data_IF_979704073483
#
_entry.id   IF_979704073483
#
_cell.length_a   1.000
_cell.length_b   1.000
_cell.length_c   1.000
_cell.angle_alpha   90.00
_cell.angle_beta   90.00
_cell.angle_gamma   90.00
#
_symmetry.space_group_name_H-M   'P 1'
#
loop_
_entity.id
_entity.type
_entity.pdbx_description
1 polymer ?
#
# COMPACT_ATOMS: atom_id res chain seq x y z
N UNK A 1 -18.08 -47.69 39.08
CA UNK A 1 -19.48 -48.17 39.12
C UNK A 1 -19.97 -47.12 38.94
N UNK A 2 -21.20 -47.23 38.45
CA UNK A 2 -22.72 -46.59 38.91
C UNK A 2 -22.48 -44.62 38.66
N UNK A 3 -22.77 -44.30 37.44
CA UNK A 3 -23.82 -43.40 36.81
C UNK A 3 -24.42 -42.34 38.02
N UNK A 4 -24.68 -41.23 37.92
CA UNK A 4 -25.45 -39.98 37.94
C UNK A 4 -25.48 -39.01 36.99
N UNK A 5 -26.52 -38.90 36.37
CA UNK A 5 -27.03 -37.95 35.49
C UNK A 5 -28.40 -37.29 37.00
N UNK A 6 -28.53 -36.35 36.70
CA UNK A 6 -29.76 -35.82 35.63
C UNK A 6 -29.73 -34.42 35.41
N UNK A 7 -30.49 -33.55 34.61
CA UNK A 7 -32.07 -32.62 34.63
C UNK A 7 -30.70 -31.37 33.94
N UNK A 8 -31.75 -31.38 32.89
CA UNK A 8 -32.13 -29.86 32.24
C UNK A 8 -32.22 -28.60 32.73
N UNK A 9 -31.94 -27.09 32.31
CA UNK A 9 -33.35 -26.49 32.56
C UNK A 9 -32.64 -25.55 31.20
N UNK A 10 -33.64 -25.28 30.67
CA UNK A 10 -33.96 -24.42 29.46
C UNK A 10 -34.10 -22.92 30.39
N UNK A 11 -33.86 -21.93 29.76
CA UNK A 11 -34.06 -20.12 29.52
C UNK A 11 -33.98 -19.68 28.12
N UNK A 12 -34.86 -19.13 27.42
CA UNK A 12 -36.02 -18.16 27.49
C UNK A 12 -35.82 -17.28 28.34
N UNK A 13 -35.29 -15.97 27.33
CA UNK A 13 -35.29 -14.42 28.02
C UNK A 13 -35.03 -13.60 26.94
N UNK A 14 -35.85 -13.71 26.02
CA UNK A 14 -37.36 -12.22 25.96
C UNK A 14 -36.20 -11.00 25.76
N UNK A 15 -37.31 -10.78 24.33
CA UNK A 15 -37.18 -8.97 23.79
C UNK A 15 -37.73 -7.98 24.61
N UNK A 16 -36.77 -7.45 25.40
CA UNK A 16 -37.12 -5.89 25.70
C UNK A 16 -37.51 -4.88 24.75
N UNK A 17 -38.83 -4.68 23.95
CA UNK A 17 -38.84 -3.60 23.40
C UNK A 17 -39.03 -2.23 23.61
N UNK A 18 -38.18 -1.40 23.13
CA UNK A 18 -38.20 0.36 23.82
C UNK A 18 -39.54 0.34 22.87
N UNK A 19 -40.41 0.95 23.17
CA UNK A 19 -41.58 1.61 23.12
C UNK A 19 -41.42 3.35 22.96
N UNK A 20 -41.53 3.65 21.87
CA UNK A 20 -41.65 5.18 21.84
C UNK A 20 -40.29 6.18 21.40
N UNK A 21 -39.80 6.03 20.21
CA UNK A 21 -39.64 7.32 19.61
C UNK A 21 -39.45 6.77 17.92
N UNK A 22 -39.99 7.83 17.03
CA UNK A 22 -39.68 7.88 15.82
C UNK A 22 -38.63 7.99 14.85
N UNK A 23 -38.50 7.15 13.85
CA UNK A 23 -37.63 7.44 12.82
C UNK A 23 -36.05 6.85 12.96
N UNK A 24 -35.46 5.92 13.66
CA UNK A 24 -34.65 5.32 13.27
C UNK A 24 -34.96 4.35 12.02
N UNK A 25 -34.35 4.84 11.02
CA UNK A 25 -34.81 3.74 10.02
C UNK A 25 -33.22 3.21 9.88
N UNK A 26 -33.19 2.09 10.35
CA UNK A 26 -32.24 0.64 10.87
C UNK A 26 -32.09 0.10 9.06
N UNK A 27 -31.85 0.88 7.53
CA UNK A 27 -31.68 -0.28 6.89
C UNK A 27 -31.44 -1.63 7.14
N UNK A 28 -31.93 -2.44 6.96
CA UNK A 28 -31.81 -3.67 7.15
C UNK A 28 -30.45 -4.00 6.34
N UNK A 29 -28.95 -5.38 6.94
CA UNK A 29 -28.45 -5.37 5.89
C UNK A 29 -29.12 -5.96 4.79
N UNK A 30 -28.67 -5.57 3.48
CA UNK A 30 -29.12 -6.40 2.49
C UNK A 30 -27.94 -7.25 2.57
N UNK A 31 -28.36 -8.74 2.80
CA UNK A 31 -27.72 -9.86 2.70
C UNK A 31 -27.57 -9.68 0.92
N UNK A 32 -26.87 -9.71 0.46
CA UNK A 32 -26.50 -9.71 -1.19
C UNK A 32 -26.96 -11.61 -1.04
N UNK A 33 -27.43 -12.07 -2.14
CA UNK A 33 -27.90 -13.15 -2.56
C UNK A 33 -26.76 -13.53 -2.32
N UNK A 34 -26.07 -15.14 -1.48
CA UNK A 34 -25.51 -15.80 -1.44
C UNK A 34 -23.98 -15.93 -3.08
N UNK A 35 -24.49 -15.89 -3.83
CA UNK A 35 -24.52 -15.96 -5.36
C UNK A 35 -23.72 -14.65 -6.03
N UNK A 36 -23.94 -13.78 -5.51
CA UNK A 36 -23.20 -12.40 -5.50
C UNK A 36 -22.06 -12.32 -4.79
N UNK A 37 -22.04 -12.87 -4.01
CA UNK A 37 -20.34 -12.60 -3.07
C UNK A 37 -19.32 -13.44 -4.33
N UNK A 38 -19.87 -15.22 -4.46
CA UNK A 38 -19.29 -15.99 -4.78
C UNK A 38 -18.48 -15.42 -6.10
N UNK A 39 -18.71 -14.72 -6.98
CA UNK A 39 -17.83 -14.67 -8.24
C UNK A 39 -17.27 -13.38 -8.00
N UNK A 40 -16.83 -12.79 -6.85
CA UNK A 40 -15.79 -11.82 -6.59
C UNK A 40 -14.29 -12.06 -5.93
N UNK A 41 -14.34 -13.13 -5.25
CA UNK A 41 -13.65 -14.05 -4.30
C UNK A 41 -12.84 -14.88 -4.44
N UNK A 42 -11.48 -14.13 -4.98
CA UNK A 42 -9.97 -15.35 -5.45
C UNK A 42 -9.37 -15.60 -4.04
N UNK A 43 -9.35 -17.12 -3.77
CA UNK A 43 -8.22 -17.05 -3.12
C UNK A 43 -6.65 -17.25 -4.10
N UNK A 44 -5.66 -16.28 -3.81
CA UNK A 44 -4.34 -16.25 -3.95
C UNK A 44 -3.34 -16.69 -3.13
N UNK A 45 -2.09 -17.58 -3.75
CA UNK A 45 -0.86 -17.14 -2.82
C UNK A 45 0.01 -15.99 -3.30
N UNK A 46 0.95 -15.99 -2.40
CA UNK A 46 1.17 -14.34 -2.32
C UNK A 46 2.09 -14.66 -3.65
N UNK A 47 2.79 -15.22 -4.79
CA UNK A 47 3.34 -15.03 -5.67
C UNK A 47 1.93 -15.32 -6.79
N UNK A 48 1.27 -15.66 -6.57
CA UNK A 48 0.10 -15.04 -7.74
C UNK A 48 -0.67 -13.94 -7.54
N UNK A 49 -0.57 -13.21 -6.19
CA UNK A 49 -0.84 -11.88 -6.52
C UNK A 49 0.46 -10.98 -6.62
N UNK A 50 1.46 -10.96 -6.51
CA UNK A 50 2.93 -10.88 -7.23
C UNK A 50 3.03 -11.12 -8.52
N UNK A 51 2.36 -11.96 -9.32
CA UNK A 51 2.10 -11.85 -10.73
C UNK A 51 0.96 -11.14 -11.05
N UNK A 52 -0.33 -11.05 -9.99
CA UNK A 52 -0.94 -10.23 -10.73
C UNK A 52 -1.11 -8.68 -10.68
N UNK A 53 0.20 -8.03 -9.62
CA UNK A 53 0.42 -6.70 -9.77
C UNK A 53 2.00 -6.31 -10.68
N UNK A 54 2.92 -7.61 -11.11
CA UNK A 54 3.70 -7.57 -12.23
C UNK A 54 3.76 -8.56 -12.92
N UNK A 55 2.82 -8.84 -13.42
CA UNK A 55 2.46 -10.41 -14.42
C UNK A 55 4.13 -10.04 -15.57
N UNK A 56 4.66 -10.89 -16.14
CA UNK A 56 6.05 -10.69 -16.84
C UNK A 56 5.50 -10.84 -18.64
N UNK A 57 4.53 -10.00 -18.91
CA UNK A 57 4.09 -9.31 -19.65
C UNK A 57 4.88 -7.98 -20.51
N UNK A 58 4.86 -7.94 -22.09
CA UNK A 58 5.35 -6.27 -22.54
C UNK A 58 4.48 -4.95 -21.60
N UNK A 59 5.23 -4.32 -21.02
CA UNK A 59 4.70 -3.04 -20.72
C UNK A 59 4.72 -1.94 -21.68
N UNK A 60 3.50 -1.30 -22.32
CA UNK A 60 3.43 -0.04 -22.98
C UNK A 60 3.15 1.46 -21.97
N UNK A 61 3.57 2.34 -22.49
CA UNK A 61 3.47 3.70 -21.67
C UNK A 61 2.10 4.15 -23.04
N UNK A 62 1.09 4.65 -21.68
CA UNK A 62 0.08 5.21 -23.03
C UNK A 62 -0.46 6.28 -21.93
N UNK A 63 -0.58 7.26 -22.83
CA UNK A 63 -1.40 8.80 -22.03
C UNK A 63 -2.93 8.30 -21.16
N UNK A 64 -3.24 8.64 -19.85
CA UNK A 64 -4.38 8.58 -19.84
C UNK A 64 -4.86 9.89 -19.71
N UNK A 65 -6.29 9.95 -20.09
CA UNK A 65 -7.24 10.90 -19.98
C UNK A 65 -7.35 11.76 -19.12
N UNK A 66 -7.67 12.85 -18.53
CA UNK A 66 -8.04 13.86 -17.33
C UNK A 66 -9.38 12.97 -16.50
N UNK A 67 -10.22 12.58 -17.86
CA UNK A 67 -11.68 12.02 -16.81
C UNK A 67 -11.15 10.46 -16.77
N UNK A 68 -10.92 9.16 -16.93
CA UNK A 68 -9.87 8.31 -16.61
C UNK A 68 -8.93 8.58 -15.06
N UNK A 69 -8.80 9.63 -15.06
CA UNK A 69 -7.52 9.95 -13.84
C UNK A 69 -8.38 10.06 -13.11
N UNK A 70 -9.43 11.01 -13.21
CA UNK A 70 -10.30 11.68 -12.06
C UNK A 70 -11.52 10.84 -11.70
N UNK A 71 -11.87 9.53 -12.77
CA UNK A 71 -12.35 8.49 -12.11
C UNK A 71 -11.37 7.45 -11.10
N UNK A 72 -10.05 7.27 -11.62
CA UNK A 72 -9.22 6.49 -10.68
C UNK A 72 -9.71 6.83 -9.08
N UNK A 73 -8.98 8.43 -9.48
CA UNK A 73 -8.96 9.26 -7.81
C UNK A 73 -10.19 9.20 -7.15
N UNK A 74 -11.36 9.33 -7.51
CA UNK A 74 -12.59 8.84 -7.18
C UNK A 74 -12.81 7.52 -6.43
N UNK A 75 -12.30 6.21 -7.55
CA UNK A 75 -12.36 4.95 -7.44
C UNK A 75 -11.39 5.00 -6.15
N UNK A 76 -10.05 5.09 -6.06
CA UNK A 76 -9.06 4.73 -4.51
C UNK A 76 -9.88 6.08 -3.33
N UNK A 77 -10.19 7.04 -3.43
CA UNK A 77 -10.69 7.63 -2.69
C UNK A 77 -11.99 6.72 -1.76
N UNK A 78 -12.95 6.40 -2.46
CA UNK A 78 -13.65 5.39 -2.24
C UNK A 78 -13.41 4.27 -1.39
N UNK A 79 -12.38 3.37 -2.58
CA UNK A 79 -11.42 2.27 -1.78
C UNK A 79 -11.19 2.28 -0.63
N UNK A 80 -10.27 3.27 -0.23
CA UNK A 80 -10.01 3.81 1.39
C UNK A 80 -11.36 4.05 2.35
N UNK A 81 -12.28 5.14 1.99
CA UNK A 81 -13.33 4.81 3.05
C UNK A 81 -13.70 3.74 3.11
N UNK A 82 -13.90 2.66 2.43
CA UNK A 82 -14.76 1.84 2.38
C UNK A 82 -13.59 0.37 2.99
N UNK A 83 -12.17 0.70 3.31
CA UNK A 83 -11.66 -0.07 3.35
C UNK A 83 -12.04 -1.34 4.80
N UNK A 84 -11.91 0.05 5.97
CA UNK A 84 -12.55 -0.78 7.31
C UNK A 84 -13.90 -1.49 7.49
N UNK A 85 -14.80 -0.85 6.44
CA UNK A 85 -16.03 -1.80 6.25
C UNK A 85 -15.74 -2.98 5.69
N UNK A 86 -14.82 -3.37 4.86
CA UNK A 86 -14.77 -4.45 3.80
C UNK A 86 -15.98 -4.97 2.60
N UNK A 87 -16.76 -4.05 2.76
CA UNK A 87 -18.06 -4.23 1.76
C UNK A 87 -18.57 -2.66 0.97
N UNK A 88 -19.62 -2.89 -0.09
CA UNK A 88 -19.80 -1.77 -0.37
C UNK A 88 -21.70 -1.67 -0.31
N UNK A 89 -22.46 -0.68 0.06
CA UNK A 89 -23.65 -0.78 0.23
C UNK A 89 -24.26 -1.12 -1.48
N UNK A 90 -25.31 -0.87 -1.69
CA UNK A 90 -25.18 -0.99 -3.43
C UNK A 90 -25.17 -0.18 -4.03
N UNK A 91 -25.55 1.25 -3.71
CA UNK A 91 -25.76 2.63 -4.65
C UNK A 91 -23.93 2.65 -4.41
N UNK A 92 -22.78 2.57 -3.58
CA UNK A 92 -21.23 2.63 -3.45
C UNK A 92 -21.13 1.76 -4.84
N UNK A 93 -21.27 0.77 -4.55
CA UNK A 93 -20.79 -0.68 -5.47
C UNK A 93 -21.40 -0.25 -7.05
N UNK A 94 -22.34 -0.05 -7.45
CA UNK A 94 -23.16 0.50 -8.76
C UNK A 94 -22.29 1.72 -9.45
N UNK A 95 -22.07 3.09 -8.42
CA UNK A 95 -20.71 3.96 -8.27
C UNK A 95 -19.05 2.90 -8.62
N UNK A 96 -18.79 2.35 -8.04
CA UNK A 96 -17.64 1.20 -8.40
C UNK A 96 -17.32 1.16 -9.40
N UNK A 97 -18.39 0.34 -10.05
CA UNK A 97 -18.95 -0.23 -11.41
C UNK A 97 -18.20 0.66 -12.51
N UNK A 98 -19.27 2.11 -12.55
CA UNK A 98 -19.36 3.11 -13.52
C UNK A 98 -17.80 3.83 -13.69
N UNK A 99 -17.23 3.76 -12.62
CA UNK A 99 -15.70 3.99 -12.24
C UNK A 99 -14.94 3.51 -12.93
N UNK A 100 -14.79 1.86 -12.47
CA UNK A 100 -14.44 0.98 -13.40
C UNK A 100 -14.24 0.95 -14.54
N UNK A 101 -15.82 0.85 -15.66
CA UNK A 101 -16.06 1.10 -16.78
C UNK A 101 -14.95 2.06 -17.68
N UNK A 102 -15.64 3.15 -16.69
CA UNK A 102 -14.35 4.35 -17.12
C UNK A 102 -12.70 4.56 -16.80
N UNK A 103 -12.13 3.94 -16.11
CA UNK A 103 -10.79 3.42 -15.71
C UNK A 103 -10.25 2.43 -16.85
N UNK A 104 -10.59 2.08 -17.00
CA UNK A 104 -10.22 0.50 -17.65
C UNK A 104 -9.80 -0.73 -16.83
N UNK A 105 -9.90 -0.32 -15.29
CA UNK A 105 -9.03 -1.31 -14.63
C UNK A 105 -10.18 -2.44 -13.52
N UNK A 106 -9.54 -3.08 -13.24
CA UNK A 106 -10.38 -4.47 -12.55
C UNK A 106 -10.28 -4.41 -11.36
N UNK A 107 -11.52 -4.34 -10.63
CA UNK A 107 -11.43 -4.91 -9.07
C UNK A 107 -12.04 -5.99 -8.50
N UNK A 108 -10.89 -6.90 -8.07
CA UNK A 108 -10.68 -8.04 -7.25
C UNK A 108 -11.07 -8.03 -6.03
N UNK A 109 -11.83 -9.13 -5.40
CA UNK A 109 -11.92 -9.61 -4.11
C UNK A 109 -10.67 -10.53 -3.65
N UNK A 110 -10.12 -10.49 -2.74
CA UNK A 110 -8.68 -11.46 -2.84
C UNK A 110 -8.60 -11.57 -1.42
N UNK A 111 -8.62 -13.19 -1.42
CA UNK A 111 -8.14 -13.49 0.01
C UNK A 111 -6.40 -14.48 -0.33
N UNK A 112 -5.59 -13.90 0.23
CA UNK A 112 -4.61 -14.29 0.52
C UNK A 112 -4.27 -14.97 1.24
N UNK A 113 -3.77 -16.36 0.93
CA UNK A 113 -2.98 -17.25 2.04
C UNK A 113 -1.51 -16.94 2.26
N UNK A 114 -1.64 -16.47 3.60
CA UNK A 114 -0.32 -15.94 4.45
C UNK A 114 0.06 -17.32 4.92
N UNK A 115 0.65 -18.15 3.88
CA UNK A 115 1.76 -19.48 4.44
C UNK A 115 3.41 -18.99 4.14
N UNK A 116 4.14 -18.56 4.95
CA UNK A 116 5.77 -18.29 4.49
C UNK A 116 5.78 -19.33 4.76
N UNK A 117 5.62 -21.11 4.87
CA UNK A 117 6.70 -21.86 4.81
C UNK A 117 6.04 -23.02 4.18
N UNK A 118 4.49 -23.23 3.66
CA UNK A 118 4.32 -24.18 2.32
C UNK A 118 3.87 -25.02 3.49
N UNK A 119 3.52 -25.15 4.95
CA UNK A 119 2.86 -26.29 5.73
C UNK A 119 1.09 -26.37 6.04
N UNK A 120 0.65 -27.00 5.39
CA UNK A 120 -0.56 -27.31 4.71
C UNK A 120 -1.35 -28.15 5.69
N UNK A 121 -0.69 -27.95 7.19
CA UNK A 121 -1.76 -28.38 8.06
C UNK A 121 -2.33 -27.26 9.28
N UNK A 122 -3.24 -27.08 9.03
CA UNK A 122 -4.38 -26.20 9.40
C UNK A 122 -4.53 -24.84 8.94
N UNK A 123 -5.86 -24.30 9.58
CA UNK A 123 -5.80 -22.93 8.73
C UNK A 123 -5.31 -22.28 8.51
N UNK A 124 -4.87 -21.72 7.39
CA UNK A 124 -3.27 -21.51 7.36
C UNK A 124 -3.85 -19.90 7.36
N UNK A 125 -3.36 -18.58 8.21
CA UNK A 125 -4.32 -17.51 8.24
C UNK A 125 -4.22 -16.86 6.63
N UNK A 126 -5.33 -16.16 6.55
CA UNK A 126 -5.69 -15.32 5.21
C UNK A 126 -5.99 -14.29 5.37
N UNK A 127 -5.72 -13.61 4.23
CA UNK A 127 -6.12 -11.83 4.40
C UNK A 127 -6.84 -11.69 3.35
N UNK A 128 -8.18 -10.42 3.48
CA UNK A 128 -9.22 -10.10 2.19
C UNK A 128 -8.35 -9.27 1.74
N UNK A 129 -8.13 -8.63 0.71
CA UNK A 129 -8.06 -7.71 -0.35
C UNK A 129 -8.87 -7.48 -0.98
N UNK A 130 -8.92 -5.45 -1.42
CA UNK A 130 -9.14 -5.40 -2.78
C UNK A 130 -7.72 -5.08 -3.70
N UNK A 131 -8.22 -5.59 -5.10
CA UNK A 131 -7.11 -4.97 -5.86
C UNK A 131 -7.95 -4.58 -6.90
N UNK A 132 -6.85 -3.41 -7.12
CA UNK A 132 -7.49 -2.53 -8.07
C UNK A 132 -6.42 -2.92 -9.15
N UNK A 133 -6.19 -3.42 -10.14
CA UNK A 133 -5.10 -3.13 -11.65
C UNK A 133 -5.44 -3.22 -12.87
N UNK A 134 -4.50 -2.66 -13.66
CA UNK A 134 -4.74 -3.16 -15.08
C UNK A 134 -5.04 -4.89 -15.57
N UNK A 135 -6.24 -4.95 -16.52
CA UNK A 135 -6.23 -6.07 -16.94
C UNK A 135 -4.61 -6.76 -17.81
N UNK A 136 -4.65 -8.08 -17.76
CA UNK A 136 -3.45 -8.66 -18.07
C UNK A 136 -3.39 -8.38 -19.70
N UNK A 137 -4.25 -7.88 -20.68
CA UNK A 137 -4.24 -7.28 -21.71
C UNK A 137 -4.02 -6.36 -22.43
N UNK A 138 -3.77 -5.36 -21.47
CA UNK A 138 -4.17 -3.88 -21.35
C UNK A 138 -3.14 -3.07 -19.88
N UNK A 139 -1.98 -3.36 -20.43
CA UNK A 139 -1.01 -2.38 -19.72
C UNK A 139 -0.48 -1.28 -20.02
N UNK A 140 -1.13 0.29 -19.71
CA UNK A 140 -0.87 1.20 -20.30
C UNK A 140 -0.25 1.78 -19.15
N UNK A 141 -0.05 1.52 -17.67
CA UNK A 141 0.50 2.46 -16.51
C UNK A 141 0.16 3.06 -16.29
N UNK A 142 -1.14 2.73 -15.54
CA UNK A 142 -2.35 3.15 -14.75
C UNK A 142 -1.96 2.61 -13.18
N UNK A 143 -0.90 1.72 -12.89
CA UNK A 143 -0.47 1.07 -11.90
C UNK A 143 -1.50 0.18 -11.38
N UNK A 144 -1.03 -0.22 -10.43
CA UNK A 144 -1.97 -0.89 -9.68
C UNK A 144 -1.97 -0.69 -7.77
N UNK A 145 -3.22 -1.08 -7.61
CA UNK A 145 -3.48 -0.49 -6.15
C UNK A 145 -4.37 -1.51 -5.04
N UNK A 146 -3.64 -1.72 -3.88
CA UNK A 146 -4.12 -2.91 -3.11
C UNK A 146 -4.10 -2.50 -1.84
N UNK A 147 -5.48 -2.79 -1.50
CA UNK A 147 -6.14 -2.20 0.06
C UNK A 147 -6.59 -3.28 0.82
N UNK A 148 -5.99 -3.06 2.03
CA UNK A 148 -6.32 -4.55 3.18
C UNK A 148 -7.42 -3.61 3.75
N UNK A 149 -7.99 -5.05 3.53
CA UNK A 149 -9.62 -4.60 4.43
C UNK A 149 -9.76 -5.23 5.52
N UNK A 150 -11.10 -4.42 6.03
CA UNK A 150 -11.07 -4.50 8.02
C UNK A 150 -10.52 -3.44 8.86
N UNK A 151 -10.41 -3.71 9.64
CA UNK A 151 -9.94 -2.88 10.96
C UNK A 151 -8.10 -3.02 11.64
N UNK A 152 -7.28 -2.39 11.08
CA UNK A 152 -6.05 -2.75 11.42
C UNK A 152 -5.75 -2.85 12.55
N UNK A 153 -5.25 -3.87 12.92
CA UNK A 153 -4.40 -4.19 14.18
C UNK A 153 -2.76 -3.53 14.57
N UNK A 154 -2.16 -3.39 15.44
CA UNK A 154 -2.52 -3.10 16.55
C UNK A 154 -4.05 -1.14 15.78
N UNK A 155 -4.63 -1.36 17.45
CA UNK A 155 -5.64 0.40 16.89
C UNK A 155 -4.77 0.74 17.43
N UNK A 156 -4.23 2.44 16.95
CA UNK A 156 -3.69 3.60 17.28
C UNK A 156 -5.41 4.77 17.20
N UNK A 157 -5.07 5.18 18.40
CA UNK A 157 -5.97 6.37 18.97
C UNK A 157 -5.41 7.67 18.55
N UNK A 158 -6.19 8.12 17.64
CA UNK A 158 -5.85 9.25 16.59
C UNK A 158 -5.27 8.81 14.72
N UNK A 159 -5.34 7.41 14.77
CA UNK A 159 -5.39 6.59 13.45
C UNK A 159 -5.03 7.61 12.41
N UNK A 160 -3.02 7.27 12.35
CA UNK A 160 -2.48 7.92 10.86
C UNK A 160 -2.32 6.18 10.51
N UNK A 161 -2.37 5.70 9.51
CA UNK A 161 -2.29 4.65 8.63
C UNK A 161 -1.24 4.55 7.35
N UNK A 162 -0.55 3.87 7.39
CA UNK A 162 0.52 3.74 6.48
C UNK A 162 0.21 3.91 4.92
N UNK A 163 0.31 4.47 3.68
CA UNK A 163 0.73 4.52 2.35
C UNK A 163 2.08 3.96 2.04
N UNK A 164 2.28 2.30 1.46
CA UNK A 164 3.48 2.11 0.95
C UNK A 164 3.52 2.14 -0.51
N UNK A 165 4.51 2.56 -1.29
CA UNK A 165 4.59 2.82 -2.47
C UNK A 165 6.14 2.16 -3.01
N UNK A 166 5.93 1.35 -4.05
CA UNK A 166 7.13 1.10 -5.21
C UNK A 166 6.71 1.55 -6.39
N UNK A 167 7.21 2.97 -6.49
CA UNK A 167 7.03 3.94 -8.29
C UNK A 167 7.54 3.27 -8.88
N UNK A 168 8.64 2.39 -9.11
CA UNK A 168 10.06 2.47 -9.59
C UNK A 168 10.11 0.76 -9.70
N UNK A 169 8.90 -0.25 -9.25
CA UNK A 169 8.91 -1.66 -9.34
C UNK A 169 9.48 -2.48 -10.28
N UNK A 170 9.50 -1.98 -11.66
CA UNK A 170 9.89 -2.60 -13.03
C UNK A 170 11.82 -2.34 -13.08
N UNK A 171 11.78 -0.93 -12.63
CA UNK A 171 13.28 -0.29 -12.86
C UNK A 171 14.17 -0.62 -11.32
N UNK A 172 13.79 0.02 -10.16
CA UNK A 172 14.17 -1.00 -9.13
C UNK A 172 14.12 -2.22 -8.69
N UNK A 173 15.65 -3.19 -8.51
CA UNK A 173 15.12 -4.43 -9.41
C UNK A 173 15.13 -4.81 -7.55
N UNK A 174 13.82 -5.86 -7.51
CA UNK A 174 13.54 -6.25 -5.99
C UNK A 174 12.40 -5.25 -5.46
N UNK A 175 12.39 -3.43 -5.25
CA UNK A 175 11.51 -3.17 -5.10
C UNK A 175 9.96 -3.23 -4.68
N UNK A 176 9.52 -4.16 -6.42
CA UNK A 176 8.20 -4.68 -6.18
C UNK A 176 7.75 -5.78 -4.77
N UNK A 177 8.88 -6.78 -4.92
CA UNK A 177 8.65 -7.71 -4.25
C UNK A 177 9.09 -7.58 -2.69
N UNK A 178 10.07 -6.51 -2.52
CA UNK A 178 10.32 -6.21 -1.35
C UNK A 178 8.78 -5.22 -0.29
N UNK A 179 8.52 -4.54 -1.43
CA UNK A 179 6.89 -3.75 -1.11
C UNK A 179 5.65 -4.83 -0.94
N UNK A 180 6.02 -5.69 -1.49
CA UNK A 180 4.70 -6.67 -1.23
C UNK A 180 5.02 -7.81 -0.21
N UNK A 181 6.27 -7.89 -0.08
CA UNK A 181 6.46 -8.54 1.24
C UNK A 181 5.91 -7.74 2.41
N UNK A 182 6.40 -6.07 2.40
CA UNK A 182 6.17 -5.75 3.51
C UNK A 182 5.02 -5.33 3.48
N UNK A 183 4.17 -5.36 2.66
CA UNK A 183 2.84 -5.13 2.41
C UNK A 183 1.99 -6.30 3.16
N UNK A 184 2.37 -7.70 2.81
CA UNK A 184 1.47 -9.00 3.04
C UNK A 184 2.25 -9.43 4.79
N UNK A 185 3.56 -9.33 4.98
CA UNK A 185 4.06 -10.00 5.91
C UNK A 185 3.46 -8.96 7.71
N UNK A 186 3.27 -9.77 8.26
CA UNK A 186 2.54 -9.03 9.44
C UNK A 186 3.55 -9.30 10.87
N UNK A 187 3.95 -8.44 11.46
CA UNK A 187 4.35 -8.74 12.74
C UNK A 187 3.51 -7.98 13.60
N UNK A 188 4.14 -8.72 15.01
CA UNK A 188 3.56 -8.23 16.13
C UNK A 188 3.58 -7.01 16.86
N UNK A 189 2.41 -6.48 16.82
CA UNK A 189 2.65 -4.72 17.26
C UNK A 189 3.16 -3.85 16.51
N UNK A 190 3.10 -4.22 15.51
CA UNK A 190 3.41 -2.92 14.06
C UNK A 190 2.01 -3.16 13.47
N UNK A 191 1.40 -1.54 12.96
CA UNK A 191 0.36 -1.76 12.40
C UNK A 191 0.78 -1.72 10.66
N UNK A 192 0.02 -3.01 9.97
CA UNK A 192 0.52 -3.10 8.57
C UNK A 192 -0.15 -1.45 8.05
N UNK A 193 0.43 -1.50 6.73
CA UNK A 193 0.00 -0.58 5.65
C UNK A 193 -1.10 -0.98 5.13
N UNK A 194 -2.18 0.09 5.14
CA UNK A 194 -3.65 0.04 4.60
C UNK A 194 -3.45 -0.29 3.24
N UNK A 195 -2.34 0.58 2.60
CA UNK A 195 -2.44 -0.07 1.22
C UNK A 195 -1.32 0.36 0.38
N UNK A 196 -1.07 -0.65 -0.62
CA UNK A 196 0.36 -0.79 -1.71
C UNK A 196 -0.23 -0.17 -2.98
N UNK A 197 0.49 1.08 -3.40
CA UNK A 197 0.27 1.48 -4.93
C UNK A 197 2.01 1.32 -5.54
N UNK A 198 1.75 0.74 -6.66
CA UNK A 198 2.91 0.30 -7.59
C UNK A 198 2.43 0.57 -8.83
N UNK A 199 3.67 0.76 -9.71
CA UNK A 199 3.57 1.35 -10.90
C UNK A 199 3.42 -0.26 -11.96
N UNK A 200 3.03 -0.13 -12.82
CA UNK A 200 3.00 -1.29 -13.75
C UNK A 200 3.46 -1.13 -14.96
N UNK A 201 4.35 -0.09 -15.21
CA UNK A 201 5.53 -0.11 -16.60
C UNK A 201 6.97 0.51 -15.41
N UNK A 202 7.54 0.46 -16.77
CA UNK A 202 9.12 0.94 -16.58
C UNK A 202 8.93 1.95 -17.08
N UNK A 203 9.75 2.87 -15.78
CA UNK A 203 10.07 4.66 -15.50
C UNK A 203 10.57 5.05 -16.40
N UNK A 204 11.26 4.66 -17.69
CA UNK A 204 12.27 5.15 -18.43
C UNK A 204 10.89 4.84 -20.40
N UNK A 205 9.57 4.24 -20.08
CA UNK A 205 9.35 3.78 -20.96
C UNK A 205 8.55 5.35 -21.38
N UNK A 206 8.93 5.32 -22.86
CA UNK A 206 8.59 6.44 -23.48
C UNK A 206 6.89 5.95 -24.41
N UNK A 207 6.28 7.05 -25.33
CA UNK A 207 5.50 7.55 -25.92
C UNK A 207 5.44 6.27 -27.10
N UNK A 208 6.93 5.91 -27.78
CA UNK A 208 6.92 5.09 -28.60
C UNK A 208 7.54 3.79 -28.52
N UNK A 209 7.04 3.78 -27.08
CA UNK A 209 7.03 2.45 -26.75
C UNK A 209 8.94 2.31 -26.37
N UNK A 210 9.78 3.12 -26.20
CA UNK A 210 10.91 3.15 -25.45
C UNK A 210 11.82 3.31 -24.78
N UNK A 211 12.67 2.77 -24.18
CA UNK A 211 13.41 2.92 -22.97
C UNK A 211 14.66 4.00 -22.45
N UNK A 212 14.67 4.77 -23.53
CA UNK A 212 15.29 5.88 -23.31
C UNK A 212 15.40 7.18 -22.12
N UNK A 213 16.40 7.24 -21.67
CA UNK A 213 16.23 7.59 -20.37
C UNK A 213 16.60 9.77 -20.79
N UNK A 214 15.47 10.18 -20.81
CA UNK A 214 15.70 11.66 -20.87
C UNK A 214 16.08 12.57 -19.21
N UNK A 215 16.60 13.32 -19.73
CA UNK A 215 17.02 14.43 -18.88
C UNK A 215 16.83 16.10 -19.19
N UNK A 216 15.90 16.55 -18.25
CA UNK A 216 15.86 16.17 -16.47
C UNK A 216 14.80 14.88 -16.46
N UNK A 217 14.47 14.33 -15.04
CA UNK A 217 13.61 13.01 -15.02
C UNK A 217 12.70 13.39 -15.59
N UNK A 218 12.10 14.77 -15.18
CA UNK A 218 10.79 15.15 -15.44
C UNK A 218 10.64 15.33 -17.23
N UNK A 219 11.33 14.84 -18.24
CA UNK A 219 10.93 14.49 -19.27
C UNK A 219 10.62 12.81 -19.72
N UNK A 220 10.41 12.38 -18.77
CA UNK A 220 10.33 10.91 -18.92
C UNK A 220 8.53 10.54 -18.21
N UNK A 221 7.49 10.33 -19.39
CA UNK A 221 6.36 10.68 -19.26
C UNK A 221 5.98 9.20 -18.06
N UNK A 222 6.54 7.90 -18.29
CA UNK A 222 6.57 7.07 -17.46
C UNK A 222 6.96 7.09 -16.11
N UNK A 223 7.42 8.52 -15.80
CA UNK A 223 8.35 8.11 -14.10
C UNK A 223 7.13 8.52 -13.30
N UNK A 224 6.63 7.81 -12.60
CA UNK A 224 6.04 7.94 -11.56
C UNK A 224 5.75 9.12 -10.88
N UNK A 225 7.49 9.33 -9.93
CA UNK A 225 8.11 9.86 -9.32
C UNK A 225 8.22 11.29 -9.49
N UNK A 226 8.02 11.54 -10.66
CA UNK A 226 8.44 12.99 -11.71
C UNK A 226 7.32 13.61 -12.08
N UNK A 227 6.51 12.57 -12.71
CA UNK A 227 4.94 13.40 -13.52
C UNK A 227 3.48 13.64 -12.71
N UNK A 228 3.44 14.70 -13.06
CA UNK A 228 1.73 14.97 -11.43
C UNK A 228 1.13 14.65 -12.42
N UNK A 229 0.99 14.38 -13.39
CA UNK A 229 -0.14 13.71 -13.80
C UNK A 229 0.03 12.27 -14.61
N UNK A 230 0.61 11.69 -13.88
CA UNK A 230 0.64 10.44 -13.19
C UNK A 230 0.10 9.37 -12.89
N UNK A 231 -0.84 8.23 -13.01
CA UNK A 231 -2.14 7.80 -12.79
C UNK A 231 -1.79 7.61 -10.83
N UNK A 232 -0.76 6.97 -10.76
CA UNK A 232 -0.31 6.96 -9.52
C UNK A 232 0.39 8.10 -8.98
N UNK A 233 0.55 8.95 -8.98
CA UNK A 233 0.91 10.26 -8.52
C UNK A 233 -0.34 11.34 -7.96
N UNK A 234 -1.36 11.04 -9.28
CA UNK A 234 -2.51 11.62 -8.72
C UNK A 234 -3.54 11.04 -8.02
N UNK A 235 -3.51 9.47 -7.73
CA UNK A 235 -4.48 9.16 -6.90
C UNK A 235 -3.93 9.36 -5.76
N UNK A 236 -2.32 8.81 -5.13
CA UNK A 236 -1.53 9.20 -3.94
C UNK A 236 -1.92 10.90 -3.68
N UNK A 237 -1.82 11.69 -4.49
CA UNK A 237 -2.50 13.03 -4.09
C UNK A 237 -3.92 13.16 -3.13
N UNK A 238 -4.67 12.42 -3.93
CA UNK A 238 -6.27 12.45 -4.08
C UNK A 238 -6.22 11.47 -2.22
N UNK A 239 -5.65 10.91 -2.52
CA UNK A 239 -5.52 9.45 -0.59
C UNK A 239 -4.91 10.18 0.55
N UNK A 240 -4.04 10.99 0.18
CA UNK A 240 -3.52 12.00 1.12
C UNK A 240 -4.49 13.13 1.82
N UNK A 241 -5.43 13.70 0.34
CA UNK A 241 -5.71 14.59 1.17
C UNK A 241 -7.30 14.27 1.88
N UNK A 242 -7.52 13.00 1.46
CA UNK A 242 -9.42 12.29 2.23
C UNK A 242 -8.91 11.44 3.46
N UNK A 243 -7.91 10.67 3.67
CA UNK A 243 -7.13 9.73 4.71
C UNK A 243 -6.33 10.13 5.18
N UNK A 244 -5.97 10.31 6.53
CA UNK A 244 -4.95 10.55 7.27
C UNK A 244 -3.76 9.17 7.09
N UNK A 245 -2.85 9.57 6.16
CA UNK A 245 -1.95 8.66 5.91
C UNK A 245 -0.38 9.25 5.80
N UNK A 246 0.47 8.49 6.54
CA UNK A 246 1.90 8.70 6.35
C UNK A 246 2.50 7.78 5.12
N UNK A 247 2.63 8.32 4.26
CA UNK A 247 3.53 8.03 2.64
C UNK A 247 4.43 7.04 2.67
N UNK A 248 5.00 6.19 2.74
CA UNK A 248 6.34 5.42 2.40
C UNK A 248 6.83 5.01 1.36
N UNK A 249 7.86 5.57 1.11
CA UNK A 249 8.10 5.03 -0.56
C UNK A 249 9.40 4.40 -0.78
N UNK A 250 9.44 3.53 -1.37
CA UNK A 250 10.77 2.86 -1.46
C UNK A 250 10.92 3.11 -3.32
N UNK A 251 12.54 2.99 -3.29
CA UNK A 251 13.31 3.10 -4.66
C UNK A 251 14.68 2.07 -4.34
N UNK A 252 15.71 2.01 -5.26
CA UNK A 252 16.69 1.50 -5.31
C UNK A 252 17.51 2.25 -6.32
N UNK A 253 19.02 2.51 -5.61
CA UNK A 253 19.76 3.11 -6.20
C UNK A 253 21.30 2.12 -6.13
N UNK A 254 21.94 2.45 -7.38
CA UNK A 254 23.39 1.63 -7.16
C UNK A 254 24.21 2.82 -6.73
N UNK A 255 25.24 2.03 -5.75
CA UNK A 255 25.85 2.44 -4.76
C UNK A 255 27.13 3.22 -5.76
N UNK A 256 27.86 4.41 -5.35
CA UNK A 256 28.86 5.30 -5.97
C UNK A 256 29.68 4.78 -5.11
N UNK A 257 30.94 4.05 -5.07
CA UNK A 257 31.76 3.64 -3.92
C UNK A 257 32.92 4.47 -3.51
N UNK A 258 33.07 5.37 -5.10
CA UNK A 258 33.83 6.88 -4.56
C UNK A 258 33.21 7.78 -4.24
N UNK A 259 31.76 8.06 -4.30
CA UNK A 259 30.92 9.22 -3.24
C UNK A 259 30.71 8.15 -1.75
N UNK A 260 31.48 6.82 -1.37
CA UNK A 260 30.92 6.44 0.13
C UNK A 260 29.31 6.59 0.19
N UNK A 261 29.12 5.71 -0.94
CA UNK A 261 27.44 5.94 -0.76
C UNK A 261 27.23 4.48 0.45
N UNK A 262 26.13 5.25 1.57
CA UNK A 262 25.32 4.40 2.61
C UNK A 262 24.95 2.95 1.90
N UNK A 263 24.54 2.18 2.38
CA UNK A 263 23.58 1.22 1.79
C UNK A 263 22.19 1.77 2.00
N UNK A 264 21.69 2.83 2.48
CA UNK A 264 20.42 2.98 3.22
C UNK A 264 20.25 4.55 2.93
N UNK A 265 19.33 5.10 2.35
CA UNK A 265 18.91 7.01 2.25
C UNK A 265 17.92 6.60 2.93
N UNK A 266 17.89 7.94 3.61
CA UNK A 266 16.52 8.58 4.26
C UNK A 266 16.34 9.18 4.18
N UNK A 267 15.09 9.72 3.89
CA UNK A 267 14.63 11.73 3.69
C UNK A 267 13.02 11.63 3.31
N UNK A 268 12.87 12.86 3.57
CA UNK A 268 11.57 13.66 3.89
C UNK A 268 11.21 14.08 2.59
N UNK A 269 11.96 13.98 1.61
CA UNK A 269 11.82 15.02 0.64
C UNK A 269 11.96 16.19 0.22
N UNK A 270 12.83 16.65 1.51
CA UNK A 270 13.12 17.70 1.55
C UNK A 270 14.73 18.46 1.77
N UNK A 271 15.35 19.10 1.91
CA UNK A 271 16.47 19.69 2.81
C UNK A 271 16.24 19.50 4.05
N UNK A 272 15.89 19.47 4.58
CA UNK A 272 15.52 19.62 5.93
C UNK A 272 14.95 18.02 6.82
N UNK A 273 15.19 17.63 7.35
CA UNK A 273 14.55 16.38 8.10
C UNK A 273 13.06 16.58 8.45
N UNK A 274 12.18 15.61 9.10
CA UNK A 274 10.93 15.61 9.24
C UNK A 274 11.30 15.15 10.19
N UNK A 275 10.51 14.72 11.51
CA UNK A 275 10.41 14.04 12.66
C UNK A 275 10.36 12.78 12.17
N UNK A 276 9.16 12.35 11.16
CA UNK A 276 9.05 10.90 10.88
C UNK A 276 10.30 10.37 10.09
N UNK A 277 10.76 11.22 9.20
CA UNK A 277 12.41 10.58 8.56
C UNK A 277 13.57 10.54 9.94
N UNK A 278 13.45 10.79 10.71
CA UNK A 278 14.27 10.91 11.97
C UNK A 278 14.16 9.86 12.44
N UNK A 279 12.52 9.57 12.75
CA UNK A 279 12.47 8.53 13.75
C UNK A 279 12.49 7.11 13.18
N UNK A 280 12.24 7.42 11.47
CA UNK A 280 12.47 6.04 10.77
C UNK A 280 13.66 5.50 10.83
N UNK A 281 15.15 6.66 10.64
CA UNK A 281 16.42 6.38 10.82
C UNK A 281 17.00 5.86 12.15
N UNK A 282 16.15 6.40 13.17
CA UNK A 282 16.82 5.65 14.58
C UNK A 282 16.32 4.30 14.42
N UNK A 283 15.01 3.82 14.70
CA UNK A 283 14.78 2.39 14.23
C UNK A 283 15.13 1.74 13.08
N UNK A 284 15.88 2.14 11.93
CA UNK A 284 16.72 1.71 11.10
C UNK A 284 18.26 1.23 11.32
N UNK A 285 18.75 2.08 12.43
CA UNK A 285 19.59 2.13 12.47
C UNK A 285 20.29 1.45 13.87
N UNK A 286 18.84 0.88 14.84
CA UNK A 286 18.82 0.17 15.55
C UNK A 286 18.66 -1.71 15.04
N UNK A 287 18.21 -1.87 14.25
CA UNK A 287 17.20 -3.30 13.64
C UNK A 287 18.35 -3.16 12.83
N UNK A 288 19.48 -2.53 12.19
CA UNK A 288 20.26 -2.86 11.50
C UNK A 288 22.28 -2.38 11.54
N UNK A 289 22.89 -2.48 13.42
CA UNK A 289 23.65 -1.51 13.25
C UNK A 289 24.87 -1.87 12.44
N UNK A 290 25.10 -2.72 12.01
CA UNK A 290 26.08 -2.70 10.88
C UNK A 290 26.30 -2.74 9.32
N UNK A 291 24.93 -1.54 8.86
CA UNK A 291 24.48 -1.09 7.55
C UNK A 291 24.92 0.25 7.50
N UNK A 292 25.59 1.04 6.95
CA UNK A 292 25.60 2.45 6.71
C UNK A 292 24.48 2.60 6.87
N UNK A 293 24.07 3.62 6.92
CA UNK A 293 22.44 4.30 7.11
C UNK A 293 22.57 5.90 7.29
N UNK A 294 22.29 6.50 6.16
CA UNK A 294 22.46 7.98 5.85
C UNK A 294 20.79 8.82 6.14
N UNK A 295 21.07 10.05 7.32
CA UNK A 295 20.15 11.06 6.35
C UNK A 295 20.27 11.54 5.26
N UNK A 296 19.53 12.23 4.22
CA UNK A 296 19.69 13.35 3.45
C UNK A 296 19.61 14.87 4.59
N UNK A 297 20.81 15.16 3.99
CA UNK A 297 20.25 16.85 4.21
C UNK A 297 21.44 16.58 5.62
N UNK A 298 21.65 15.90 6.22
CA UNK A 298 22.84 15.64 7.31
C UNK A 298 24.16 14.76 6.62
N UNK A 299 23.68 13.67 6.37
CA UNK A 299 24.99 12.52 6.44
C UNK A 299 24.78 12.08 4.79
N UNK A 300 23.99 12.66 3.48
CA UNK A 300 24.10 12.62 2.10
C UNK A 300 23.91 13.88 1.65
N UNK A 301 23.78 14.13 0.94
CA UNK A 301 23.73 15.04 -0.42
C UNK A 301 23.34 14.88 -1.75
N UNK A 302 22.69 13.48 -1.96
CA UNK A 302 21.95 12.93 -3.13
C UNK A 302 21.03 12.19 -2.27
N UNK A 303 19.99 11.79 -3.83
CA UNK A 303 18.69 10.83 -3.05
C UNK A 303 17.86 11.41 -2.53
N UNK A 304 17.70 12.91 -2.24
CA UNK A 304 16.86 13.11 -1.63
C UNK A 304 15.10 13.67 -1.70
N UNK A 305 15.13 13.05 -2.85
CA UNK A 305 13.64 12.88 -3.93
C UNK A 305 12.84 14.66 -3.68
N UNK A 306 13.93 15.80 -3.46
CA UNK A 306 13.01 17.19 -3.32
C UNK A 306 12.22 17.12 -4.77
N UNK A 307 12.27 16.75 -5.49
CA UNK A 307 11.60 16.86 -6.87
C UNK A 307 10.30 15.80 -7.29
N UNK A 308 10.31 14.96 -5.82
CA UNK A 308 9.65 13.88 -6.22
C UNK A 308 7.90 14.00 -5.58
N UNK A 309 7.27 14.12 -6.77
CA UNK A 309 5.57 14.44 -6.60
C UNK A 309 4.36 14.10 -5.84
N UNK A 310 5.13 12.86 -5.20
CA UNK A 310 3.68 12.16 -4.28
C UNK A 310 4.77 13.17 -2.80
N UNK A 311 6.19 13.25 -2.63
CA UNK A 311 6.91 14.19 -0.95
C UNK A 311 6.31 15.37 -1.25
N UNK A 312 5.78 15.96 -2.85
CA UNK A 312 5.04 17.48 -2.63
C UNK A 312 3.48 17.16 -2.24
N UNK A 313 2.76 16.17 -2.78
CA UNK A 313 1.71 16.20 -2.37
C UNK A 313 1.28 15.75 -0.58
N UNK A 314 2.43 14.70 -0.39
CA UNK A 314 2.16 14.95 1.19
C UNK A 314 2.10 15.74 2.08
N UNK A 315 3.46 16.88 1.68
CA UNK A 315 3.71 18.13 2.90
C UNK A 315 2.83 19.16 2.24
N UNK A 316 2.51 19.43 1.06
CA UNK A 316 0.90 20.34 0.56
C UNK A 316 -0.79 19.45 1.46
N UNK A 317 -0.81 18.37 1.40
CA UNK A 317 -1.73 17.53 2.78
C UNK A 317 -1.55 17.59 3.91
N UNK A 318 0.29 18.12 4.32
CA UNK A 318 0.49 18.46 5.74
C UNK A 318 0.42 16.48 6.23
N UNK A 319 0.87 15.62 5.51
CA UNK A 319 0.94 14.31 6.14
C UNK A 319 2.28 14.24 5.58
N UNK A 320 2.96 13.03 6.45
CA UNK A 320 4.44 12.10 6.23
C UNK A 320 4.59 11.82 5.10
N UNK A 321 5.89 11.81 4.79
CA UNK A 321 6.41 11.10 3.43
C UNK A 321 8.09 10.56 3.85
N UNK A 322 7.87 9.37 3.87
CA UNK A 322 9.58 9.11 4.16
C UNK A 322 10.01 7.79 2.72
N UNK A 323 10.87 8.89 2.35
CA UNK A 323 11.63 8.01 0.81
C UNK A 323 12.66 7.17 1.81
N UNK A 324 12.44 6.50 1.01
CA UNK A 324 13.95 4.79 1.08
C UNK A 324 14.68 4.39 0.41
N UNK A 325 15.74 4.67 -0.01
CA UNK A 325 16.56 4.54 -1.00
C UNK A 325 17.58 3.23 -0.43
N UNK A 326 17.42 2.43 -1.31
CA UNK A 326 18.21 1.03 -0.80
C UNK A 326 19.23 0.27 -1.98
N UNK A 327 20.59 0.28 -1.72
CA UNK A 327 21.56 -0.52 -2.48
C UNK A 327 20.89 -1.91 -2.83
N UNK A 328 21.21 -2.01 -4.22
CA UNK A 328 21.22 -3.48 -4.86
C UNK A 328 21.49 -4.40 -4.03
N UNK A 329 23.07 -4.62 -2.83
CA UNK A 329 23.49 -5.35 -1.77
C UNK A 329 22.21 -5.89 -0.47
N UNK A 330 21.72 -4.54 0.02
CA UNK A 330 20.28 -4.98 0.35
C UNK A 330 19.09 -5.19 0.56
N UNK A 331 18.73 -4.68 -0.65
CA UNK A 331 17.30 -5.32 -1.83
C UNK A 331 17.77 -6.76 -1.82
N UNK A 332 18.91 -7.26 -2.27
CA UNK A 332 18.57 -8.68 -2.67
C UNK A 332 18.28 -9.47 -0.98
N UNK A 333 19.37 -9.12 0.18
CA UNK A 333 18.79 -9.22 1.37
C UNK A 333 17.64 -9.88 1.70
N UNK A 334 17.12 -8.17 1.55
CA UNK A 334 15.46 -8.43 1.94
C UNK A 334 14.99 -9.07 1.39
N UNK A 335 14.83 -9.35 -0.34
CA UNK A 335 14.35 -10.30 -1.44
C UNK A 335 14.24 -12.01 -0.51
N UNK A 336 15.05 -12.37 -0.02
CA UNK A 336 15.18 -13.33 0.68
C UNK A 336 15.10 -13.57 2.14
N UNK A 337 15.68 -12.93 2.68
CA UNK A 337 15.99 -12.66 4.16
C UNK A 337 14.50 -12.24 4.85
N UNK A 338 13.77 -12.85 4.92
CA UNK A 338 12.48 -12.90 6.06
C UNK A 338 12.32 -11.94 7.19
N UNK A 339 13.22 -12.35 8.01
CA UNK A 339 13.60 -12.04 9.41
C UNK A 339 14.17 -10.38 9.28
N UNK A 340 15.35 -10.17 8.31
CA UNK A 340 15.12 -8.66 7.63
C UNK A 340 14.14 -7.59 7.27
N UNK A 341 13.22 -8.61 6.73
CA UNK A 341 11.93 -7.66 6.00
C UNK A 341 11.22 -7.65 7.42
N UNK A 342 11.28 -8.71 7.99
CA UNK A 342 10.36 -8.14 9.27
C UNK A 342 11.22 -6.70 10.00
N UNK A 343 12.39 -6.90 10.39
CA UNK A 343 13.04 -5.53 10.93
C UNK A 343 12.92 -4.57 10.29
N UNK A 344 12.70 -4.63 8.86
CA UNK A 344 12.60 -3.44 8.03
C UNK A 344 11.26 -2.77 8.42
N UNK A 345 10.29 -3.57 8.19
CA UNK A 345 8.80 -3.17 8.73
C UNK A 345 8.48 -2.95 9.96
N UNK A 346 8.85 -3.66 11.05
CA UNK A 346 9.42 -2.59 11.65
C UNK A 346 9.70 -0.98 12.44
N UNK A 347 11.03 -0.98 11.70
CA UNK A 347 11.35 0.25 11.65
C UNK A 347 10.69 1.45 10.66
N UNK A 348 10.03 0.83 9.88
CA UNK A 348 9.27 1.61 8.76
C UNK A 348 7.87 2.00 9.37
N UNK A 349 7.13 1.48 9.99
CA UNK A 349 5.76 1.31 10.33
C UNK A 349 5.81 1.36 11.90
N UNK A 350 6.98 0.65 12.50
CA UNK A 350 6.59 1.30 14.20
C UNK A 350 6.50 2.36 14.70
N UNK A 351 6.29 3.47 13.45
CA UNK A 351 6.68 5.18 14.47
C UNK A 351 5.35 5.08 15.49
N UNK A 352 5.70 5.78 16.45
CA UNK A 352 4.77 6.44 17.43
C UNK A 352 3.77 7.68 16.87
N UNK A 353 2.51 7.78 17.66
CA UNK A 353 1.63 8.44 17.18
C UNK A 353 2.38 10.47 17.23
N UNK A 354 3.57 10.06 17.90
CA UNK A 354 4.12 11.83 18.08
C UNK A 354 4.84 12.00 16.82
N UNK A 355 5.55 10.98 16.70
CA UNK A 355 6.18 10.88 15.48
C UNK A 355 5.81 11.70 13.62
N UNK A 356 4.20 10.90 13.88
CA UNK A 356 3.32 11.44 12.74
C UNK A 356 2.16 12.80 13.27
N UNK A 357 2.17 12.76 14.59
CA UNK A 357 1.14 14.02 15.02
C UNK A 357 1.01 15.55 14.03
N UNK A 358 2.42 16.11 14.09
CA UNK A 358 2.81 17.62 13.17
C UNK A 358 2.73 17.70 11.70
N UNK A 359 2.51 15.87 11.24
CA UNK A 359 2.95 15.81 9.40
C UNK A 359 3.64 16.98 8.92
N UNK A 360 4.94 16.04 9.50
CA UNK A 360 5.92 15.98 8.75
C UNK A 360 6.16 17.24 8.71
N UNK A 361 6.53 18.54 9.12
CA UNK A 361 6.66 20.13 9.35
C UNK A 361 8.35 20.38 9.23
#
# INVERSE_FOLDING_TARGET
MSKLEPMRAAAVGLAACCVGWVGCVHEPPVTASPGARASMEETLTVEQLDDLLWPKTDDRWEPVTERELVALESLVVMLLERADAGYFGAAKLARAQRLLAETGLELRVVEVRLDPNGALEGESPSESLWVLSEPPGDRRGRGSYVFRVGELEPRRRGRIEHLLQAPHSRFDKYTGEIALGLFIERDIGVQPPRALFVNSTHRYRQFDGTRELLVPPERNPADAAHQADHPLARATALALRNRRLALIQLHGFERDLVNDDPEVIISSGALRPSEASEGVLGRLRAAFPNLQIAHYGVDAARLGAETNVQGQAARTARRCFVHVEMSESLRQQLRTDRAARRRLAAALFGADNQELRHGCQ
#
